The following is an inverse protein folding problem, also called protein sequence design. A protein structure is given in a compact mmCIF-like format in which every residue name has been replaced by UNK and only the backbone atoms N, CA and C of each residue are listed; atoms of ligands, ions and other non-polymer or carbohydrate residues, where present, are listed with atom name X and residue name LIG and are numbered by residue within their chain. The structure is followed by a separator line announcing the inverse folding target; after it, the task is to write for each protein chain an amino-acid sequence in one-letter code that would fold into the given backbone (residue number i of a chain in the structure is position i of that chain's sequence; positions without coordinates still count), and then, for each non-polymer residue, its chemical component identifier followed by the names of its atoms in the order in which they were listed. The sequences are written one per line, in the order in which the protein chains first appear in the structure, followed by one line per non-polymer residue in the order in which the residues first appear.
data_IF_403595664153
#
_entry.id   IF_403595664153
#
_cell.length_a   1.000
_cell.length_b   1.000
_cell.length_c   1.000
_cell.angle_alpha   90.00
_cell.angle_beta   90.00
_cell.angle_gamma   90.00
#
_symmetry.space_group_name_H-M   'P 1'
#
loop_
_entity.id
_entity.type
_entity.pdbx_description
1 polymer ?
#
# COMPACT_ATOMS: atom_id res chain seq x y z
N UNK A 1 -1.97 -38.65 -29.49
CA UNK A 1 -1.84 -37.95 -28.07
C UNK A 1 -0.59 -37.97 -28.02
N UNK A 2 0.03 -36.57 -26.96
CA UNK A 2 1.46 -35.89 -26.42
C UNK A 2 1.77 -36.64 -25.84
N UNK A 3 0.69 -36.72 -24.31
CA UNK A 3 1.45 -37.40 -23.21
C UNK A 3 1.83 -39.05 -23.24
N UNK A 4 1.81 -39.63 -22.55
CA UNK A 4 2.11 -41.15 -22.37
C UNK A 4 0.84 -41.25 -22.10
N UNK A 5 -0.39 -42.43 -22.43
CA UNK A 5 -1.71 -43.16 -21.80
C UNK A 5 -1.37 -44.52 -21.84
N UNK A 6 -2.33 -44.95 -21.33
CA UNK A 6 -2.70 -46.35 -21.31
C UNK A 6 -3.97 -46.63 -22.03
N UNK A 7 -4.19 -48.34 -22.54
CA UNK A 7 -5.65 -48.77 -22.69
C UNK A 7 -5.30 -50.05 -22.49
N UNK A 8 -6.53 -50.74 -21.77
CA UNK A 8 -7.23 -52.13 -21.86
C UNK A 8 -7.65 -52.64 -22.72
N UNK A 9 -6.97 -53.96 -23.52
CA UNK A 9 -7.77 -54.97 -23.97
C UNK A 9 -7.93 -55.93 -23.71
N UNK A 10 -9.19 -56.83 -23.97
CA UNK A 10 -9.40 -58.19 -23.53
C UNK A 10 -9.52 -59.07 -24.69
N UNK A 11 -8.67 -60.09 -24.31
CA UNK A 11 -8.59 -61.09 -25.54
C UNK A 11 -8.90 -62.19 -25.24
N UNK A 12 -9.18 -63.36 -25.98
CA UNK A 12 -9.99 -64.58 -25.74
C UNK A 12 -8.92 -65.49 -23.92
N UNK A 13 -7.54 -65.47 -24.04
CA UNK A 13 -7.12 -65.65 -22.51
C UNK A 13 -6.75 -64.80 -21.85
N UNK A 14 -7.54 -63.65 -21.40
CA UNK A 14 -7.27 -62.48 -20.58
C UNK A 14 -7.55 -60.76 -20.85
N UNK A 15 -7.20 -59.66 -19.73
CA UNK A 15 -7.04 -58.95 -20.07
C UNK A 15 -5.79 -58.39 -19.85
N UNK A 16 -5.37 -57.07 -20.69
CA UNK A 16 -4.37 -57.41 -21.75
C UNK A 16 -4.24 -55.47 -20.98
N UNK A 17 -3.28 -54.96 -20.69
CA UNK A 17 -2.54 -53.25 -20.99
C UNK A 17 -1.87 -53.02 -21.49
N UNK A 18 -1.91 -51.89 -22.96
CA UNK A 18 -1.13 -51.33 -23.32
C UNK A 18 -0.68 -50.00 -22.91
N UNK A 19 0.67 -49.58 -22.50
CA UNK A 19 0.96 -48.27 -22.18
C UNK A 19 1.85 -47.70 -23.61
N UNK A 20 1.10 -46.78 -24.05
CA UNK A 20 1.68 -45.71 -24.97
C UNK A 20 2.79 -44.77 -24.75
N UNK A 21 3.96 -44.42 -25.51
CA UNK A 21 5.07 -43.56 -24.32
C UNK A 21 4.21 -41.86 -24.94
N UNK A 22 5.15 -41.43 -24.21
CA UNK A 22 5.10 -40.32 -24.59
C UNK A 22 5.68 -39.38 -25.80
N UNK A 23 5.25 -38.58 -26.63
CA UNK A 23 6.23 -37.55 -27.43
C UNK A 23 7.40 -36.63 -26.86
N UNK A 24 8.21 -36.43 -27.76
CA UNK A 24 9.14 -36.06 -27.12
C UNK A 24 8.73 -34.48 -26.53
N UNK A 25 8.99 -34.31 -25.26
CA UNK A 25 8.81 -32.93 -23.95
C UNK A 25 7.52 -33.15 -23.38
N UNK A 26 6.49 -34.06 -23.53
CA UNK A 26 5.53 -34.62 -22.53
C UNK A 26 5.53 -35.53 -21.98
N UNK A 27 5.13 -35.69 -20.41
CA UNK A 27 4.81 -36.71 -19.40
C UNK A 27 4.63 -38.53 -19.95
N UNK A 28 5.58 -39.33 -19.33
CA UNK A 28 5.14 -41.04 -19.18
C UNK A 28 3.48 -40.49 -18.67
N UNK A 29 2.55 -41.86 -19.00
CA UNK A 29 1.23 -42.43 -18.72
C UNK A 29 2.03 -42.00 -16.95
N UNK A 30 0.61 -41.64 -15.92
CA UNK A 30 1.27 -42.64 -14.80
C UNK A 30 0.61 -43.40 -14.34
N UNK A 31 1.69 -44.42 -13.47
CA UNK A 31 0.69 -45.23 -12.60
C UNK A 31 0.09 -45.16 -11.83
N UNK A 32 -0.14 -44.10 -10.86
CA UNK A 32 -1.41 -43.74 -10.08
C UNK A 32 -2.85 -43.60 -10.98
N UNK A 33 -2.21 -43.09 -11.81
CA UNK A 33 -3.83 -43.06 -12.90
C UNK A 33 -4.32 -44.04 -12.97
N UNK A 34 -3.56 -45.35 -13.56
CA UNK A 34 -3.74 -46.46 -14.03
C UNK A 34 -4.49 -47.53 -12.60
N UNK A 35 -4.12 -47.14 -11.68
CA UNK A 35 -4.48 -47.37 -10.12
C UNK A 35 -5.89 -46.99 -9.71
N UNK A 36 -5.74 -45.72 -10.07
CA UNK A 36 -7.01 -45.39 -9.67
C UNK A 36 -8.40 -45.61 -11.18
N UNK A 37 -8.08 -45.80 -12.26
CA UNK A 37 -9.00 -46.66 -13.26
C UNK A 37 -9.43 -47.97 -12.69
N UNK A 38 -8.30 -48.90 -12.39
CA UNK A 38 -8.42 -50.04 -11.80
C UNK A 38 -9.71 -50.44 -10.60
N UNK A 39 -9.04 -49.37 -9.36
CA UNK A 39 -9.95 -49.10 -8.47
C UNK A 39 -11.59 -48.99 -8.87
N UNK A 40 -11.74 -47.70 -9.50
CA UNK A 40 -12.53 -46.80 -9.66
C UNK A 40 -13.65 -47.84 -10.47
N UNK A 41 -13.43 -48.68 -11.43
CA UNK A 41 -13.77 -49.98 -12.46
C UNK A 41 -13.60 -51.29 -11.94
N UNK A 42 -13.53 -51.79 -10.50
CA UNK A 42 -13.24 -53.04 -10.03
C UNK A 42 -12.53 -53.76 -10.58
N UNK A 43 -11.54 -53.64 -11.38
CA UNK A 43 -10.85 -54.69 -12.80
C UNK A 43 -9.61 -55.41 -11.73
N UNK A 44 -10.00 -56.20 -11.42
CA UNK A 44 -9.13 -57.29 -10.90
C UNK A 44 -7.72 -57.83 -11.86
N UNK A 45 -6.40 -57.04 -11.27
CA UNK A 45 -5.20 -56.73 -12.32
C UNK A 45 -4.03 -57.09 -11.29
N UNK A 46 -3.28 -58.26 -12.00
CA UNK A 46 -1.55 -58.12 -11.00
C UNK A 46 -1.03 -56.45 -10.98
N UNK A 47 -0.75 -56.17 -10.09
CA UNK A 47 -0.11 -54.89 -9.69
C UNK A 47 1.78 -55.06 -9.86
N UNK A 48 1.76 -55.97 -9.75
CA UNK A 48 3.42 -56.35 -10.25
C UNK A 48 3.37 -56.30 -11.68
N UNK A 49 2.36 -57.01 -12.17
CA UNK A 49 2.50 -57.08 -14.01
C UNK A 49 2.06 -55.19 -14.64
N UNK A 50 1.09 -54.74 -13.89
CA UNK A 50 0.58 -53.23 -14.05
C UNK A 50 2.40 -52.30 -13.96
N UNK A 51 2.99 -52.30 -12.84
CA UNK A 51 4.20 -51.76 -13.06
C UNK A 51 5.27 -51.94 -13.79
N UNK A 52 5.48 -53.13 -14.47
CA UNK A 52 6.27 -53.87 -15.40
C UNK A 52 5.47 -52.91 -16.26
N UNK A 53 4.31 -53.22 -17.05
CA UNK A 53 3.80 -52.59 -17.87
C UNK A 53 4.35 -50.84 -18.20
N UNK A 54 4.05 -50.58 -17.61
CA UNK A 54 4.07 -48.90 -17.10
C UNK A 54 5.95 -48.20 -17.01
N UNK A 55 6.63 -49.57 -16.54
CA UNK A 55 7.90 -49.30 -16.66
C UNK A 55 8.60 -49.31 -17.84
N UNK A 56 8.80 -50.26 -19.10
CA UNK A 56 8.83 -50.50 -20.31
C UNK A 56 8.24 -49.68 -21.24
N UNK A 57 6.98 -49.29 -21.06
CA UNK A 57 5.91 -48.33 -21.72
C UNK A 57 6.12 -46.85 -21.74
N UNK A 58 6.76 -46.65 -20.78
CA UNK A 58 7.54 -45.32 -20.78
C UNK A 58 8.40 -45.11 -21.73
N UNK A 59 8.95 -46.14 -22.48
CA UNK A 59 10.27 -46.06 -23.50
C UNK A 59 9.56 -46.38 -24.81
N UNK A 60 8.66 -47.57 -25.25
CA UNK A 60 8.45 -47.92 -26.15
C UNK A 60 6.48 -48.85 -25.67
N UNK A 61 5.87 -48.23 -26.93
CA UNK A 61 4.53 -49.24 -26.68
C UNK A 61 4.93 -50.53 -26.32
N UNK A 62 4.18 -50.98 -25.25
CA UNK A 62 4.38 -51.90 -24.45
C UNK A 62 3.03 -52.51 -24.02
N UNK A 63 2.62 -53.89 -24.59
CA UNK A 63 1.68 -54.54 -23.70
C UNK A 63 1.86 -55.67 -23.31
N UNK A 64 0.97 -55.72 -22.03
CA UNK A 64 0.64 -57.13 -20.98
C UNK A 64 -0.10 -57.60 -20.70
N UNK A 65 -0.40 -58.77 -20.07
CA UNK A 65 -1.20 -59.67 -20.14
C UNK A 65 -1.69 -59.08 -18.39
N UNK A 66 -2.31 -58.72 -17.68
CA UNK A 66 -2.32 -57.96 -16.16
C UNK A 66 -3.52 -58.95 -15.47
N UNK A 67 -3.93 -59.89 -15.89
CA UNK A 67 -5.63 -60.76 -15.73
C UNK A 67 -5.72 -61.73 -16.33
N UNK A 68 -5.98 -63.00 -15.81
CA UNK A 68 -6.88 -63.97 -16.67
C UNK A 68 -8.26 -63.77 -16.79
N UNK A 69 -9.13 -62.67 -16.62
CA UNK A 69 -10.16 -62.65 -16.73
C UNK A 69 -10.53 -61.43 -18.04
N UNK A 70 -11.25 -62.57 -18.77
CA UNK A 70 -11.04 -61.68 -20.17
C UNK A 70 -12.78 -61.07 -20.47
N UNK A 71 -13.36 -60.93 -19.40
CA UNK A 71 -14.73 -59.96 -20.06
C UNK A 71 -14.84 -58.83 -19.26
N UNK A 72 -14.48 -57.15 -19.57
CA UNK A 72 -14.35 -56.28 -19.34
C UNK A 72 -15.29 -55.28 -20.36
N UNK A 73 -16.05 -54.50 -20.27
CA UNK A 73 -17.05 -53.45 -21.03
C UNK A 73 -16.69 -52.52 -20.29
N UNK A 74 -15.41 -51.67 -20.59
CA UNK A 74 -15.01 -50.44 -19.79
C UNK A 74 -15.77 -49.02 -20.66
N UNK A 75 -16.20 -48.53 -20.24
CA UNK A 75 -16.94 -47.17 -21.15
C UNK A 75 -15.69 -46.29 -21.38
N UNK A 76 -15.31 -45.44 -22.10
CA UNK A 76 -14.55 -44.21 -21.97
C UNK A 76 -14.67 -43.26 -20.41
N UNK A 77 -13.42 -42.85 -20.63
CA UNK A 77 -13.62 -42.17 -18.70
C UNK A 77 -12.91 -41.13 -18.65
N UNK A 78 -13.32 -40.22 -17.42
CA UNK A 78 -12.02 -39.22 -17.63
C UNK A 78 -11.88 -39.48 -15.91
N UNK A 79 -10.53 -38.84 -15.47
CA UNK A 79 -10.33 -38.02 -14.08
C UNK A 79 -10.27 -37.07 -14.08
N UNK A 80 -10.79 -36.23 -13.44
CA UNK A 80 -11.19 -34.58 -12.74
C UNK A 80 -10.23 -34.64 -11.95
N UNK A 81 -9.48 -33.15 -11.67
CA UNK A 81 -8.45 -33.13 -10.66
C UNK A 81 -8.77 -31.17 -10.54
N UNK A 82 -9.16 -31.22 -9.31
CA UNK A 82 -9.18 -29.97 -9.07
C UNK A 82 -8.26 -29.01 -8.37
N UNK A 83 -7.68 -28.46 -8.81
CA UNK A 83 -6.60 -27.36 -8.54
C UNK A 83 -6.24 -27.35 -7.03
N UNK A 84 -6.10 -27.21 -5.94
CA UNK A 84 -5.65 -27.11 -4.51
C UNK A 84 -6.33 -25.28 -4.47
N UNK A 85 -6.10 -24.86 -5.14
CA UNK A 85 -6.69 -23.53 -5.10
C UNK A 85 -8.21 -22.85 -5.46
N UNK A 86 -8.99 -24.47 -5.93
CA UNK A 86 -10.44 -24.70 -6.99
C UNK A 86 -10.54 -23.52 -7.80
N UNK A 87 -9.12 -23.22 -8.42
CA UNK A 87 -9.59 -21.97 -9.51
C UNK A 87 -9.42 -22.67 -10.93
N UNK A 88 -9.55 -23.97 -11.11
CA UNK A 88 -9.24 -24.79 -12.49
C UNK A 88 -9.68 -26.25 -11.95
N UNK A 89 -10.17 -27.02 -13.28
CA UNK A 89 -10.02 -28.32 -13.13
C UNK A 89 -9.81 -28.64 -14.44
N UNK A 90 -8.68 -29.83 -14.13
CA UNK A 90 -7.75 -30.74 -15.46
C UNK A 90 -8.85 -31.62 -15.55
N UNK A 91 -9.23 -32.02 -16.77
CA UNK A 91 -9.79 -33.61 -17.01
C UNK A 91 -8.87 -34.33 -17.91
N UNK A 92 -8.63 -35.69 -17.58
CA UNK A 92 -7.97 -36.65 -18.90
C UNK A 92 -8.22 -37.58 -18.44
N UNK A 93 -8.65 -37.68 -20.12
CA UNK A 93 -9.66 -38.49 -20.69
C UNK A 93 -9.02 -39.87 -21.10
N UNK A 94 -9.54 -41.64 -21.30
CA UNK A 94 -8.65 -42.54 -20.87
C UNK A 94 -9.79 -43.03 -21.93
N UNK A 95 -9.46 -43.93 -23.38
CA UNK A 95 -10.05 -44.54 -24.43
C UNK A 95 -10.73 -45.81 -23.60
N UNK A 96 -12.12 -46.11 -24.20
CA UNK A 96 -13.33 -46.50 -23.75
C UNK A 96 -12.47 -48.44 -24.14
N UNK A 97 -12.78 -49.36 -23.81
CA UNK A 97 -12.28 -50.57 -24.21
C UNK A 97 -13.11 -51.54 -25.50
N UNK A 98 -12.53 -52.00 -26.16
CA UNK A 98 -13.26 -52.68 -27.10
C UNK A 98 -14.41 -51.68 -27.66
N UNK A 99 -15.86 -52.85 -27.24
CA UNK A 99 -16.93 -52.35 -27.33
C UNK A 99 -17.90 -51.08 -26.40
N UNK A 100 -16.74 -50.95 -25.63
CA UNK A 100 -17.19 -49.54 -24.46
C UNK A 100 -17.71 -48.61 -24.89
N UNK A 101 -18.86 -47.64 -24.16
CA UNK A 101 -19.20 -46.50 -24.68
C UNK A 101 -18.85 -45.44 -24.53
N UNK A 102 -18.94 -44.26 -25.54
CA UNK A 102 -18.09 -43.07 -25.66
C UNK A 102 -18.20 -42.25 -25.10
N UNK A 103 -18.26 -41.09 -24.19
CA UNK A 103 -18.55 -40.04 -22.73
C UNK A 103 -19.40 -39.33 -24.07
N UNK A 104 -20.30 -38.79 -24.06
CA UNK A 104 -21.25 -37.15 -24.58
C UNK A 104 -20.71 -36.29 -23.79
N UNK A 105 -21.39 -35.31 -23.90
CA UNK A 105 -21.60 -34.03 -23.29
C UNK A 105 -21.48 -33.54 -21.91
N UNK A 106 -22.97 -33.95 -21.87
CA UNK A 106 -23.94 -34.62 -20.73
C UNK A 106 -23.29 -34.91 -19.71
N UNK A 107 -23.22 -35.95 -20.04
CA UNK A 107 -22.05 -37.20 -19.00
C UNK A 107 -21.04 -36.33 -18.49
N UNK A 108 -20.23 -35.60 -19.42
CA UNK A 108 -18.99 -34.76 -18.76
C UNK A 108 -19.27 -33.79 -17.63
N UNK A 109 -20.51 -33.01 -17.96
CA UNK A 109 -21.15 -32.11 -17.45
C UNK A 109 -21.82 -32.69 -15.79
N UNK A 110 -22.12 -33.62 -16.24
CA UNK A 110 -22.75 -34.52 -14.95
C UNK A 110 -21.93 -34.97 -14.08
N UNK A 111 -20.70 -35.38 -14.67
CA UNK A 111 -19.38 -35.83 -13.58
C UNK A 111 -19.21 -34.57 -13.00
N UNK A 112 -18.60 -33.63 -13.71
CA UNK A 112 -17.81 -31.97 -13.24
C UNK A 112 -19.39 -31.46 -12.00
N UNK A 113 -20.30 -31.69 -12.08
CA UNK A 113 -21.53 -31.45 -11.25
C UNK A 113 -21.27 -32.41 -9.81
N UNK A 114 -21.74 -33.71 -10.30
CA UNK A 114 -21.37 -34.78 -9.06
C UNK A 114 -19.62 -34.76 -8.19
N UNK A 115 -18.60 -33.89 -8.31
CA UNK A 115 -17.43 -33.50 -7.96
C UNK A 115 -17.97 -31.86 -7.39
N UNK A 116 -18.74 -31.41 -7.52
CA UNK A 116 -19.10 -30.02 -7.17
C UNK A 116 -18.80 -29.07 -7.95
N UNK A 117 -18.62 -29.52 -9.14
CA UNK A 117 -17.94 -28.26 -10.04
C UNK A 117 -19.28 -27.66 -10.46
N UNK A 118 -19.19 -26.23 -10.39
CA UNK A 118 -20.88 -25.70 -10.93
C UNK A 118 -20.59 -23.96 -11.44
N UNK A 119 -19.60 -23.75 -11.87
CA UNK A 119 -19.09 -22.41 -11.72
C UNK A 119 -17.69 -22.43 -13.02
N UNK A 120 -17.66 -21.90 -14.10
CA UNK A 120 -16.77 -21.49 -15.22
C UNK A 120 -16.76 -22.97 -15.84
N UNK A 121 -17.30 -24.04 -16.56
CA UNK A 121 -17.32 -25.11 -17.12
C UNK A 121 -17.02 -24.44 -18.58
N UNK A 122 -16.04 -24.52 -19.13
CA UNK A 122 -15.77 -24.67 -20.37
C UNK A 122 -15.95 -25.54 -21.82
N UNK A 123 -17.11 -25.28 -21.89
CA UNK A 123 -18.01 -26.49 -23.02
C UNK A 123 -17.23 -26.08 -24.32
N UNK A 124 -16.40 -25.54 -24.57
CA UNK A 124 -15.37 -25.05 -25.95
C UNK A 124 -14.53 -26.23 -26.14
N UNK A 125 -13.92 -26.46 -24.63
CA UNK A 125 -12.84 -27.39 -24.24
C UNK A 125 -13.26 -28.40 -24.70
N UNK A 126 -14.93 -28.21 -24.19
CA UNK A 126 -15.49 -30.38 -24.10
C UNK A 126 -15.46 -30.43 -25.50
N UNK A 127 -16.12 -29.83 -25.94
CA UNK A 127 -16.31 -29.63 -27.32
C UNK A 127 -15.19 -30.15 -28.52
N UNK A 128 -14.10 -29.32 -28.12
CA UNK A 128 -12.76 -29.85 -28.97
C UNK A 128 -12.91 -31.08 -28.66
N UNK A 129 -12.75 -31.88 -27.60
CA UNK A 129 -12.36 -32.96 -27.29
C UNK A 129 -12.94 -34.12 -27.49
N UNK A 130 -14.78 -33.66 -27.71
CA UNK A 130 -15.54 -34.52 -28.28
C UNK A 130 -15.11 -34.91 -29.82
N UNK A 131 -14.92 -33.57 -30.62
CA UNK A 131 -14.84 -33.69 -31.79
C UNK A 131 -12.97 -34.76 -32.29
N UNK A 132 -12.46 -34.29 -31.68
CA UNK A 132 -11.00 -34.97 -31.97
C UNK A 132 -10.02 -35.34 -30.75
N UNK A 133 -10.83 -36.98 -30.30
CA UNK A 133 -10.04 -37.35 -29.48
C UNK A 133 -8.43 -37.28 -28.94
N UNK A 134 -8.01 -36.69 -28.66
CA UNK A 134 -6.74 -36.77 -28.12
C UNK A 134 -6.66 -37.75 -27.01
N UNK A 135 -6.15 -38.74 -26.53
CA UNK A 135 -6.19 -38.88 -24.85
C UNK A 135 -4.76 -38.93 -24.25
N UNK A 136 -4.21 -39.12 -22.64
CA UNK A 136 -3.32 -38.67 -22.68
C UNK A 136 -3.00 -37.07 -22.40
N UNK A 137 -3.82 -36.39 -22.40
CA UNK A 137 -3.50 -34.90 -22.57
C UNK A 137 -4.59 -34.50 -21.27
N UNK A 138 -4.08 -33.87 -20.68
CA UNK A 138 -4.54 -32.73 -19.39
C UNK A 138 -5.43 -31.43 -20.24
N UNK A 139 -7.29 -31.45 -20.44
CA UNK A 139 -7.72 -30.07 -20.44
C UNK A 139 -8.26 -29.63 -19.79
N UNK A 140 -8.15 -28.06 -19.59
CA UNK A 140 -8.88 -27.18 -18.36
C UNK A 140 -10.10 -27.17 -18.44
N UNK A 141 -11.45 -27.95 -18.49
CA UNK A 141 -12.42 -28.23 -18.51
C UNK A 141 -13.56 -27.52 -17.39
N UNK A 142 -12.56 -26.23 -16.32
CA UNK A 142 -13.59 -25.32 -15.70
C UNK A 142 -12.18 -24.84 -15.38
N UNK A 143 -12.66 -23.23 -15.34
CA UNK A 143 -12.07 -22.06 -14.32
C UNK A 143 -12.79 -21.06 -13.80
N UNK A 144 -12.00 -20.34 -12.54
CA UNK A 144 -12.87 -20.04 -11.88
C UNK A 144 -12.46 -18.36 -12.28
N UNK A 145 -13.17 -17.42 -11.88
CA UNK A 145 -12.77 -16.00 -11.88
C UNK A 145 -11.93 -15.68 -10.98
N UNK A 146 -11.06 -14.86 -11.19
CA UNK A 146 -9.70 -14.82 -10.49
C UNK A 146 -10.25 -13.05 -9.46
N UNK A 147 -10.06 -12.95 -8.27
CA UNK A 147 -10.68 -11.83 -7.67
C UNK A 147 -9.62 -10.67 -7.57
N UNK A 148 -9.98 -9.46 -7.97
CA UNK A 148 -9.28 -7.92 -8.19
C UNK A 148 -8.78 -7.85 -7.72
N UNK A 149 -7.34 -7.67 -7.43
CA UNK A 149 -6.81 -7.14 -6.12
C UNK A 149 -6.95 -6.04 -5.49
N UNK A 150 -6.82 -5.39 -4.37
CA UNK A 150 -7.67 -4.06 -4.16
C UNK A 150 -5.86 -3.35 -3.84
N UNK A 151 -5.96 -1.96 -4.16
CA UNK A 151 -5.16 -0.79 -3.51
C UNK A 151 -5.07 -0.72 -2.15
N UNK A 152 -4.27 -0.16 -1.66
CA UNK A 152 -4.14 0.59 -0.79
C UNK A 152 -4.29 2.15 -0.49
N UNK A 153 -4.98 2.62 0.62
CA UNK A 153 -5.05 3.80 0.84
C UNK A 153 -3.98 4.69 1.63
N UNK A 154 -3.66 5.58 0.62
CA UNK A 154 -2.49 6.67 1.37
C UNK A 154 -2.88 8.26 1.37
N UNK A 155 -2.44 8.88 2.66
CA UNK A 155 -2.36 10.64 2.71
C UNK A 155 -1.38 11.17 2.00
N UNK A 156 -1.83 12.40 1.08
CA UNK A 156 -0.90 13.12 0.72
C UNK A 156 -0.89 14.33 1.80
N UNK A 157 0.48 14.84 1.59
CA UNK A 157 0.48 15.87 2.42
C UNK A 157 0.96 16.84 1.56
N UNK A 158 0.72 18.42 2.15
CA UNK A 158 0.26 19.43 0.89
C UNK A 158 1.72 20.09 1.73
N UNK A 159 1.64 19.56 2.16
CA UNK A 159 3.23 20.24 2.94
C UNK A 159 4.50 19.60 2.90
N UNK A 160 5.93 20.00 3.42
CA UNK A 160 7.35 19.48 3.58
C UNK A 160 7.44 18.28 5.10
N UNK A 161 7.45 17.41 4.49
CA UNK A 161 7.35 16.97 5.89
C UNK A 161 8.29 16.10 6.91
N UNK A 162 9.39 16.81 5.69
CA UNK A 162 10.72 16.63 6.07
C UNK A 162 11.36 18.02 6.25
N UNK A 163 11.14 19.03 7.34
CA UNK A 163 12.01 19.72 7.71
C UNK A 163 13.54 19.44 7.94
N UNK A 164 14.15 19.78 7.20
CA UNK A 164 15.71 19.96 7.84
C UNK A 164 16.12 21.70 7.32
N UNK A 165 17.04 22.32 8.70
CA UNK A 165 17.53 23.39 7.90
C UNK A 165 18.49 23.46 7.22
N UNK A 166 18.29 23.56 5.92
CA UNK A 166 19.40 23.62 5.06
C UNK A 166 19.36 25.33 4.52
N UNK A 167 20.70 25.92 5.11
CA UNK A 167 21.07 27.27 4.34
C UNK A 167 20.82 27.52 3.20
N UNK A 168 19.86 28.64 2.48
CA UNK A 168 19.54 29.34 1.18
C UNK A 168 21.54 29.26 0.47
N UNK A 169 21.44 28.05 0.06
CA UNK A 169 22.99 28.74 -1.01
C UNK A 169 22.70 29.55 -2.44
N UNK A 170 23.26 30.92 -2.62
CA UNK A 170 23.41 31.98 -3.27
C UNK A 170 24.06 31.02 -4.95
N UNK A 171 23.65 31.98 -5.93
CA UNK A 171 24.13 31.83 -6.85
C UNK A 171 25.54 32.11 -7.09
N UNK A 172 26.58 32.53 -6.28
CA UNK A 172 27.62 32.81 -6.18
C UNK A 172 28.57 31.70 -5.28
N UNK A 173 28.04 31.00 -4.72
CA UNK A 173 28.45 29.83 -3.82
C UNK A 173 28.40 30.08 -2.57
N UNK A 174 27.67 31.52 -1.88
CA UNK A 174 27.88 31.77 -0.62
C UNK A 174 26.44 31.14 -0.06
N UNK A 175 26.76 31.09 1.02
CA UNK A 175 25.43 30.14 2.17
C UNK A 175 25.23 31.83 3.21
N UNK A 176 23.73 31.74 3.23
CA UNK A 176 22.74 32.58 3.80
C UNK A 176 22.36 32.07 4.73
N UNK A 177 22.28 32.13 5.78
CA UNK A 177 21.83 31.87 7.35
C UNK A 177 20.90 32.62 7.92
N UNK A 178 20.36 34.15 7.39
CA UNK A 178 19.42 34.41 7.70
C UNK A 178 18.20 33.79 6.94
N UNK A 179 18.05 33.66 5.57
CA UNK A 179 17.07 32.55 5.37
C UNK A 179 16.82 31.73 5.11
N UNK A 180 16.20 30.88 6.31
CA UNK A 180 16.17 29.68 6.42
C UNK A 180 14.62 29.35 6.18
N UNK A 181 14.33 28.52 5.02
CA UNK A 181 12.58 27.52 5.23
C UNK A 181 12.54 26.89 5.75
N UNK A 182 12.64 27.24 7.36
CA UNK A 182 12.06 26.01 8.36
C UNK A 182 10.69 25.91 8.93
N UNK A 183 9.67 26.59 8.15
CA UNK A 183 8.16 26.93 8.66
C UNK A 183 7.37 26.11 7.73
N UNK A 184 6.46 25.27 7.54
CA UNK A 184 5.81 24.96 6.76
C UNK A 184 4.51 26.28 6.77
N UNK A 185 4.16 27.10 6.47
CA UNK A 185 3.29 28.25 6.40
C UNK A 185 1.81 27.63 5.59
N UNK A 186 0.86 28.04 7.08
CA UNK A 186 -0.63 27.80 6.28
C UNK A 186 -1.44 28.89 7.21
N UNK A 187 -2.69 29.30 6.11
CA UNK A 187 -3.81 30.21 6.46
C UNK A 187 -5.06 29.40 6.81
N UNK A 188 -5.91 29.64 7.45
CA UNK A 188 -7.28 29.20 8.27
C UNK A 188 -7.76 29.01 6.76
N UNK A 189 -7.99 27.73 6.32
CA UNK A 189 -9.24 27.29 5.39
C UNK A 189 -8.36 26.60 4.25
N UNK A 190 -6.88 26.26 4.44
CA UNK A 190 -5.85 25.13 3.48
C UNK A 190 -6.36 24.06 3.71
N UNK A 191 -6.21 23.45 2.56
CA UNK A 191 -6.02 21.75 3.17
C UNK A 191 -4.29 21.29 2.66
N UNK A 192 -4.42 20.94 3.88
CA UNK A 192 -2.69 20.20 4.92
C UNK A 192 -2.84 18.96 4.12
N UNK A 193 -4.08 18.12 3.84
CA UNK A 193 -3.74 16.68 3.82
C UNK A 193 -4.90 16.37 2.91
N UNK A 194 -4.32 15.38 1.83
CA UNK A 194 -5.43 14.58 0.95
C UNK A 194 -5.57 12.85 1.00
N UNK A 195 -6.50 12.88 1.52
CA UNK A 195 -6.46 11.05 1.75
C UNK A 195 -7.19 10.60 0.43
N UNK A 196 -6.42 9.64 -0.18
CA UNK A 196 -6.67 8.88 -1.35
C UNK A 196 -7.16 7.20 -0.57
N UNK A 197 -8.44 7.46 -0.66
CA UNK A 197 -9.71 5.80 0.26
C UNK A 197 -8.55 4.72 -0.61
N UNK A 198 -8.67 3.68 -0.43
CA UNK A 198 -8.26 2.40 -0.53
C UNK A 198 -9.33 1.73 -1.41
N UNK A 199 -9.26 0.88 -2.59
CA UNK A 199 -9.90 0.47 -3.28
C UNK A 199 -9.71 -1.48 -2.82
N UNK A 200 -10.97 -1.87 -2.04
CA UNK A 200 -10.69 -3.21 -1.65
C UNK A 200 -10.85 -4.47 -2.72
N UNK A 201 -11.00 -4.13 -4.06
CA UNK A 201 -11.03 -5.17 -4.90
C UNK A 201 -12.49 -5.37 -5.30
N UNK A 202 -12.07 -6.80 -5.81
CA UNK A 202 -13.63 -7.23 -6.31
C UNK A 202 -13.22 -8.85 -6.02
N UNK A 203 -14.61 -9.49 -5.57
CA UNK A 203 -14.24 -11.46 -4.98
C UNK A 203 -14.50 -11.75 -6.77
N UNK A 204 -13.46 -13.16 -6.60
CA UNK A 204 -13.53 -13.84 -8.24
C UNK A 204 -14.40 -14.67 -7.22
N UNK A 205 -14.60 -15.82 -8.15
CA UNK A 205 -15.64 -17.10 -8.22
C UNK A 205 -14.86 -18.44 -8.35
N UNK A 206 -14.51 -19.57 -7.30
CA UNK A 206 -13.98 -20.61 -7.95
C UNK A 206 -14.88 -21.70 -8.49
N UNK A 207 -14.52 -22.57 -8.94
CA UNK A 207 -14.88 -23.47 -9.70
C UNK A 207 -16.51 -24.16 -8.89
N UNK A 208 -15.91 -24.28 -7.64
CA UNK A 208 -17.12 -24.79 -6.73
C UNK A 208 -18.63 -23.80 -6.42
N UNK A 209 -18.35 -22.29 -7.08
CA UNK A 209 -18.98 -21.65 -6.84
C UNK A 209 -19.43 -20.28 -5.59
N UNK A 210 -17.87 -21.04 -4.88
CA UNK A 210 -17.38 -20.02 -3.70
C UNK A 210 -16.99 -18.88 -4.24
N UNK A 211 -16.92 -17.21 -3.06
CA UNK A 211 -16.50 -16.39 -3.22
C UNK A 211 -14.93 -16.53 -2.93
N UNK A 212 -14.04 -16.03 -3.99
CA UNK A 212 -13.02 -16.24 -3.58
C UNK A 212 -12.32 -14.36 -3.17
N UNK A 213 -12.57 -13.86 -2.26
CA UNK A 213 -11.92 -12.37 -1.81
C UNK A 213 -10.44 -12.15 -1.90
N UNK A 214 -10.33 -10.93 -2.47
CA UNK A 214 -9.02 -10.58 -2.81
C UNK A 214 -8.20 -10.38 -1.57
N UNK A 215 -6.72 -9.70 -1.38
CA UNK A 215 -6.06 -9.68 -0.47
C UNK A 215 -6.58 -8.46 0.28
N UNK A 216 -6.47 -8.52 1.58
CA UNK A 216 -7.39 -7.50 2.35
C UNK A 216 -6.10 -6.26 2.42
N UNK A 217 -6.71 -5.11 2.21
CA UNK A 217 -6.02 -4.07 2.30
C UNK A 217 -5.73 -2.83 3.46
N UNK A 218 -4.76 -1.96 3.47
CA UNK A 218 -5.00 -1.28 4.40
C UNK A 218 -5.85 -0.05 4.38
N UNK A 219 -6.69 -0.08 5.10
CA UNK A 219 -7.39 1.03 5.83
C UNK A 219 -6.50 1.97 6.21
N UNK A 220 -6.47 3.26 5.48
CA UNK A 220 -5.96 4.66 6.24
C UNK A 220 -7.02 5.64 6.55
N UNK A 221 -6.48 6.35 7.45
CA UNK A 221 -7.19 7.36 7.95
C UNK A 221 -6.52 8.38 8.48
N UNK A 222 -6.94 9.72 8.03
CA UNK A 222 -6.57 10.61 9.13
C UNK A 222 -6.02 11.19 10.61
N UNK A 223 -4.87 10.68 10.91
CA UNK A 223 -4.32 11.21 12.19
C UNK A 223 -3.98 13.02 12.42
N UNK A 224 -4.78 13.36 12.99
CA UNK A 224 -4.11 14.73 13.49
C UNK A 224 -5.03 14.95 14.77
N UNK A 225 -4.23 16.81 14.91
CA UNK A 225 -4.50 16.86 16.87
C UNK A 225 -5.23 18.26 16.35
N UNK A 226 -4.76 19.21 17.24
CA UNK A 226 -5.97 20.43 17.33
C UNK A 226 -6.06 21.48 16.19
N UNK A 227 -6.55 22.26 15.94
CA UNK A 227 -6.87 23.16 14.67
C UNK A 227 -7.02 22.49 13.34
N UNK A 228 -7.61 21.31 12.99
CA UNK A 228 -7.60 20.94 12.05
C UNK A 228 -9.39 20.81 11.91
N UNK A 229 -9.81 19.86 10.89
CA UNK A 229 -11.16 19.44 10.69
C UNK A 229 -11.26 18.74 9.08
N UNK A 230 -11.72 17.77 9.17
CA UNK A 230 -12.43 16.88 7.98
C UNK A 230 -13.10 17.53 7.35
N UNK A 231 -13.00 17.43 5.89
CA UNK A 231 -14.42 17.97 4.87
C UNK A 231 -15.58 16.80 5.27
N UNK A 232 -16.23 17.56 4.10
CA UNK A 232 -17.86 16.78 4.69
C UNK A 232 -17.38 15.80 4.04
N UNK A 233 -17.03 15.43 2.88
CA UNK A 233 -16.58 14.43 1.86
C UNK A 233 -16.07 13.56 2.63
N UNK A 234 -14.71 14.25 3.86
CA UNK A 234 -13.97 13.06 3.91
C UNK A 234 -12.60 12.66 3.70
N UNK A 235 -12.31 13.41 2.85
CA UNK A 235 -11.04 13.21 1.77
C UNK A 235 -10.04 14.11 2.21
N UNK A 236 -10.28 15.44 2.58
CA UNK A 236 -9.16 16.21 3.09
C UNK A 236 -9.21 17.25 4.52
N UNK A 237 -7.98 16.99 4.92
CA UNK A 237 -7.81 17.82 6.01
C UNK A 237 -7.58 19.19 5.79
N UNK A 238 -8.25 20.17 6.65
CA UNK A 238 -8.49 21.69 6.20
C UNK A 238 -7.86 22.07 7.58
N UNK A 239 -7.26 23.38 8.04
CA UNK A 239 -6.85 23.99 8.67
C UNK A 239 -7.65 25.05 9.11
N UNK A 240 -8.01 25.12 10.74
CA UNK A 240 -8.86 26.00 11.15
C UNK A 240 -8.60 27.69 11.85
N UNK A 241 -7.12 27.65 11.94
CA UNK A 241 -6.43 28.55 11.75
C UNK A 241 -5.22 29.08 10.96
N UNK A 242 -4.49 30.22 11.09
CA UNK A 242 -3.54 30.48 10.55
C UNK A 242 -2.17 30.52 11.03
N UNK A 243 -0.88 29.44 10.60
CA UNK A 243 0.01 29.36 11.47
C UNK A 243 1.08 28.16 10.77
N UNK A 244 1.46 27.69 11.10
CA UNK A 244 2.24 26.31 11.08
C UNK A 244 1.75 24.79 10.50
N UNK A 245 2.22 24.22 9.84
CA UNK A 245 1.69 22.70 9.93
C UNK A 245 2.85 22.01 9.87
N UNK A 246 3.00 20.94 11.11
CA UNK A 246 3.82 20.06 11.34
C UNK A 246 3.24 18.35 11.35
N UNK A 247 4.17 17.33 10.95
CA UNK A 247 4.11 16.01 10.86
C UNK A 247 4.88 15.88 12.73
N UNK A 248 4.19 15.18 13.55
CA UNK A 248 4.87 14.72 14.70
C UNK A 248 4.12 13.05 14.86
N UNK A 249 5.03 12.01 14.74
CA UNK A 249 4.81 10.74 15.37
C UNK A 249 3.42 10.36 14.38
N UNK A 250 3.66 10.95 13.20
CA UNK A 250 2.52 10.23 12.24
C UNK A 250 0.80 10.92 12.31
N UNK A 251 1.29 11.99 12.87
CA UNK A 251 0.16 13.21 13.00
C UNK A 251 0.04 14.56 12.70
N UNK A 252 -0.65 14.79 12.00
CA UNK A 252 -0.62 16.23 11.50
C UNK A 252 -0.73 17.66 12.43
N UNK A 253 -0.13 17.94 12.85
CA UNK A 253 -0.62 19.67 14.06
C UNK A 253 -0.27 20.63 13.14
N UNK A 254 -1.55 21.60 13.85
CA UNK A 254 -1.68 23.14 13.08
C UNK A 254 -1.24 23.50 14.46
N UNK A 255 -0.34 24.31 14.98
CA UNK A 255 -0.20 25.92 15.52
C UNK A 255 -0.27 27.03 15.18
N UNK A 256 -0.71 28.22 15.97
CA UNK A 256 -0.59 29.50 15.38
C UNK A 256 0.25 30.02 16.14
N UNK A 257 1.15 29.34 17.10
CA UNK A 257 2.22 29.52 17.83
C UNK A 257 3.53 28.97 17.22
N UNK A 258 4.52 29.83 16.77
CA UNK A 258 5.86 29.35 16.75
C UNK A 258 6.61 29.43 18.19
N UNK A 259 6.97 28.14 18.36
CA UNK A 259 8.26 28.04 19.69
C UNK A 259 9.58 27.64 19.37
N UNK A 260 10.54 28.92 19.57
CA UNK A 260 11.70 27.90 19.12
C UNK A 260 12.66 28.75 20.69
N UNK A 261 13.90 27.52 20.89
CA UNK A 261 14.60 27.95 21.63
C UNK A 261 15.51 29.51 21.76
N UNK A 262 16.00 29.40 20.35
CA UNK A 262 16.66 31.17 20.32
C UNK A 262 16.84 31.51 18.88
N UNK A 263 16.79 32.45 18.49
CA UNK A 263 17.23 33.00 17.36
C UNK A 263 18.60 33.31 17.17
N UNK A 264 19.31 32.66 16.13
CA UNK A 264 21.01 32.50 15.97
C UNK A 264 21.35 32.17 14.34
N UNK A 265 22.10 31.58 13.65
CA UNK A 265 22.91 31.09 12.74
C UNK A 265 22.08 29.74 12.52
N UNK A 266 21.36 29.04 13.47
CA UNK A 266 20.80 28.16 13.08
C UNK A 266 19.50 28.06 12.84
N UNK A 267 18.86 29.36 13.30
CA UNK A 267 17.21 29.53 13.15
C UNK A 267 17.09 30.34 11.74
N UNK A 268 17.89 31.60 11.31
CA UNK A 268 17.69 31.93 10.64
C UNK A 268 17.02 33.58 10.84
N UNK A 269 16.65 34.41 10.09
CA UNK A 269 15.66 35.32 10.82
C UNK A 269 14.45 34.71 10.42
N UNK A 270 13.46 35.30 10.86
CA UNK A 270 11.90 34.49 11.35
C UNK A 270 10.71 35.99 10.76
N UNK A 271 10.00 35.30 10.02
CA UNK A 271 8.67 36.15 9.39
C UNK A 271 7.85 34.78 9.50
N UNK A 272 6.95 35.18 10.55
CA UNK A 272 5.76 34.36 11.20
C UNK A 272 4.30 35.09 11.19
N UNK A 273 3.41 33.93 10.59
CA UNK A 273 2.20 34.66 10.55
C UNK A 273 1.09 33.79 11.36
N UNK A 274 1.63 34.67 12.82
CA UNK A 274 1.29 34.02 13.72
C UNK A 274 1.88 34.57 15.27
N UNK A 275 1.64 33.71 16.37
CA UNK A 275 2.43 33.95 17.48
C UNK A 275 3.72 33.70 17.46
N UNK A 276 4.87 34.25 18.26
CA UNK A 276 6.04 33.80 18.24
C UNK A 276 6.72 33.47 19.89
N UNK A 277 6.95 32.65 20.22
CA UNK A 277 7.72 32.72 21.55
C UNK A 277 9.05 31.44 21.52
N UNK A 278 10.06 32.57 22.03
CA UNK A 278 11.41 32.24 22.48
C UNK A 278 11.75 31.99 23.37
N UNK A 279 12.16 31.06 23.74
CA UNK A 279 12.55 30.20 25.48
C UNK A 279 13.86 30.92 25.50
N UNK A 280 15.03 31.15 24.62
CA UNK A 280 16.10 31.77 24.99
C UNK A 280 16.07 33.44 24.56
N UNK A 281 17.30 33.49 23.87
CA UNK A 281 17.64 34.84 23.02
C UNK A 281 17.31 35.03 21.45
N UNK A 282 17.75 36.60 21.37
CA UNK A 282 17.58 36.57 20.06
C UNK A 282 19.16 37.14 19.97
N UNK A 283 19.79 36.14 18.70
CA UNK A 283 21.46 37.23 19.11
C UNK A 283 21.17 38.41 18.22
N UNK A 284 22.85 39.00 18.07
CA UNK A 284 22.70 40.68 17.06
C UNK A 284 22.57 39.88 15.58
N UNK A 285 22.09 41.15 14.78
CA UNK A 285 22.25 41.17 13.47
C UNK A 285 20.41 40.17 13.25
N UNK A 286 19.77 39.42 13.41
CA UNK A 286 19.03 39.04 13.08
C UNK A 286 17.42 39.45 13.84
N UNK A 287 16.60 38.85 12.36
CA UNK A 287 15.08 39.96 12.06
C UNK A 287 14.03 38.98 12.67
N UNK A 288 13.31 39.04 13.64
CA UNK A 288 11.82 38.69 14.25
C UNK A 288 10.90 39.45 13.80
N UNK A 289 9.97 38.64 13.11
CA UNK A 289 8.57 39.52 12.54
C UNK A 289 7.63 38.43 12.68
N UNK A 290 6.39 38.77 13.55
CA UNK A 290 5.20 37.88 13.78
C UNK A 290 4.43 39.08 13.41
N UNK A 291 3.13 38.19 12.98
CA UNK A 291 1.49 38.81 12.50
C UNK A 291 1.16 39.00 14.03
N UNK A 292 0.82 38.59 15.02
CA UNK A 292 1.02 37.95 16.10
C UNK A 292 1.76 38.83 17.42
N UNK A 293 1.71 38.23 18.25
CA UNK A 293 2.64 38.13 19.42
C UNK A 293 3.99 38.22 19.49
N UNK A 294 4.98 38.59 20.33
CA UNK A 294 6.05 38.16 20.28
C UNK A 294 6.37 38.11 21.98
N UNK A 295 6.82 36.98 22.39
CA UNK A 295 7.21 36.69 23.78
C UNK A 295 8.89 36.11 23.79
N UNK A 296 9.75 37.11 24.35
CA UNK A 296 11.38 36.69 24.02
C UNK A 296 11.40 36.18 26.06
N UNK A 297 11.78 34.56 26.13
CA UNK A 297 11.94 34.84 27.74
C UNK A 297 13.59 35.51 28.09
N UNK A 298 14.29 34.63 26.90
CA UNK A 298 15.91 35.42 26.93
C UNK A 298 16.18 36.86 27.04
N UNK A 299 17.38 37.42 26.75
CA UNK A 299 17.74 38.90 26.12
C UNK A 299 17.92 38.89 24.68
N UNK A 300 17.09 40.06 24.37
CA UNK A 300 17.58 40.53 22.92
C UNK A 300 18.53 41.39 22.71
N UNK A 301 19.15 41.26 22.30
CA UNK A 301 20.75 41.56 21.47
C UNK A 301 21.11 41.85 19.86
N UNK A 302 21.05 43.42 20.29
CA UNK A 302 21.41 44.10 18.80
C UNK A 302 20.47 43.71 17.69
N UNK A 303 19.28 43.03 17.93
CA UNK A 303 18.73 42.42 16.62
C UNK A 303 17.23 43.54 16.48
N UNK A 304 16.02 42.98 15.30
CA UNK A 304 15.06 43.63 15.17
C UNK A 304 13.82 42.80 15.34
N UNK A 305 12.91 42.90 16.21
CA UNK A 305 12.14 42.72 16.29
C UNK A 305 10.66 43.03 16.08
N UNK A 306 9.91 42.73 15.31
CA UNK A 306 8.27 43.26 15.06
C UNK A 306 7.12 42.72 14.85
N UNK A 307 6.14 43.28 16.04
CA UNK A 307 5.40 42.14 15.91
C UNK A 307 4.38 42.99 15.52
N UNK A 308 2.83 42.55 15.02
CA UNK A 308 1.54 42.89 14.59
C UNK A 308 1.20 42.99 16.00
N UNK A 309 0.71 42.15 17.19
CA UNK A 309 0.07 42.24 18.22
C UNK A 309 1.27 42.95 19.20
N UNK A 310 1.37 42.63 20.62
CA UNK A 310 2.11 43.18 21.75
C UNK A 310 3.70 42.35 21.29
N UNK A 311 4.42 42.56 22.75
CA UNK A 311 5.66 42.23 22.41
C UNK A 311 6.36 42.32 24.01
N UNK A 312 6.52 40.90 24.44
CA UNK A 312 6.62 40.98 25.88
C UNK A 312 8.80 40.23 25.72
N UNK A 313 9.27 41.17 26.48
CA UNK A 313 10.75 40.63 27.08
C UNK A 313 11.15 40.00 28.59
N UNK A 314 10.74 38.98 28.65
CA UNK A 314 11.00 38.79 30.07
C UNK A 314 12.54 39.32 30.76
N UNK A 315 13.38 39.34 29.89
CA UNK A 315 14.45 39.92 30.64
C UNK A 315 14.89 40.84 29.98
N UNK A 316 14.43 41.69 29.33
CA UNK A 316 15.13 42.75 28.43
C UNK A 316 15.19 43.02 27.27
N UNK A 317 16.09 44.35 26.31
CA UNK A 317 16.45 44.38 25.44
C UNK A 317 18.04 45.08 25.55
N UNK A 318 19.28 44.58 25.54
CA UNK A 318 20.67 45.28 25.19
C UNK A 318 20.63 45.45 23.74
N UNK A 319 20.16 46.87 23.39
CA UNK A 319 20.26 46.98 21.94
C UNK A 319 21.49 47.26 21.09
N UNK A 320 22.51 47.68 21.55
CA UNK A 320 23.88 47.98 20.97
C UNK A 320 23.74 48.89 19.96
N UNK A 321 22.70 49.89 20.31
CA UNK A 321 22.70 51.00 18.93
C UNK A 321 21.54 50.53 17.95
N UNK A 322 21.65 49.35 17.71
CA UNK A 322 21.41 48.72 16.39
C UNK A 322 19.69 48.42 16.37
N UNK A 323 19.31 47.82 17.85
CA UNK A 323 18.05 47.06 17.59
C UNK A 323 16.98 47.83 17.61
N UNK A 324 15.96 46.96 17.07
CA UNK A 324 14.93 48.32 16.54
C UNK A 324 13.72 47.32 16.91
N UNK A 325 13.09 47.67 18.30
CA UNK A 325 11.89 47.33 18.58
C UNK A 325 10.50 47.80 18.44
N UNK A 326 9.30 46.86 17.85
CA UNK A 326 8.44 47.58 16.72
C UNK A 326 6.90 46.67 16.89
N UNK A 327 6.17 47.18 18.05
CA UNK A 327 4.70 46.49 18.23
C UNK A 327 3.69 47.38 17.48
N UNK A 328 2.12 46.46 17.15
CA UNK A 328 1.16 47.14 16.86
C UNK A 328 0.63 47.57 18.41
N UNK A 329 1.12 46.46 18.97
CA UNK A 329 0.17 46.70 20.94
C UNK A 329 1.32 47.40 21.73
N UNK A 330 1.14 46.84 22.76
CA UNK A 330 1.79 47.17 23.88
C UNK A 330 3.41 46.64 23.90
N UNK A 331 4.04 47.40 24.48
CA UNK A 331 5.94 46.65 24.92
C UNK A 331 5.89 46.71 26.38
N UNK A 332 6.48 45.07 26.83
CA UNK A 332 6.07 45.00 28.21
C UNK A 332 7.88 44.54 28.51
N UNK A 333 8.91 44.97 29.31
CA UNK A 333 10.22 45.01 29.11
C UNK A 333 10.92 45.04 30.30
N UNK A 334 11.75 44.05 31.27
CA UNK A 334 12.16 44.40 32.16
C UNK A 334 13.63 45.24 31.91
N UNK A 335 13.76 45.46 30.93
CA UNK A 335 15.17 46.91 30.85
C UNK A 335 15.09 47.12 29.19
N UNK A 336 15.44 48.01 28.64
CA UNK A 336 15.58 48.73 27.34
C UNK A 336 16.96 49.46 27.28
N UNK A 337 18.13 49.17 27.43
CA UNK A 337 19.43 49.75 26.84
C UNK A 337 19.94 50.07 25.77
N UNK A 338 20.13 51.31 24.66
CA UNK A 338 21.05 51.54 24.03
C UNK A 338 20.36 50.84 22.85
N UNK A 339 19.19 51.18 22.79
CA UNK A 339 18.39 50.75 21.58
C UNK A 339 18.06 51.92 20.63
N UNK A 340 18.13 51.67 19.37
CA UNK A 340 18.00 52.18 18.55
C UNK A 340 16.89 52.89 18.00
N UNK A 341 15.59 52.04 18.42
CA UNK A 341 14.36 52.27 18.35
C UNK A 341 13.37 51.71 18.84
N UNK A 342 12.35 52.02 20.01
CA UNK A 342 11.11 51.30 20.61
C UNK A 342 10.17 51.93 20.14
N UNK A 343 9.16 51.14 19.61
CA UNK A 343 8.12 51.98 18.75
C UNK A 343 6.81 51.15 19.78
N UNK A 344 5.79 51.39 20.25
CA UNK A 344 4.62 51.31 20.45
C UNK A 344 3.16 51.95 19.89
N UNK A 345 2.08 50.73 19.13
CA UNK A 345 0.90 51.45 18.78
C UNK A 345 0.40 51.33 20.22
N UNK A 346 0.29 50.88 21.49
CA UNK A 346 -0.18 50.79 22.61
C UNK A 346 1.09 51.54 23.48
N UNK A 347 1.08 50.65 25.04
CA UNK A 347 1.45 51.61 25.52
C UNK A 347 2.93 50.52 25.82
N UNK A 348 4.29 51.50 26.75
CA UNK A 348 5.42 50.91 26.88
C UNK A 348 5.64 50.98 28.33
N UNK A 349 5.95 49.54 28.76
CA UNK A 349 6.28 49.27 30.57
C UNK A 349 7.13 48.11 30.45
N UNK A 350 8.38 49.60 31.34
CA UNK A 350 9.73 48.99 31.86
C UNK A 350 10.48 49.10 32.90
N UNK A 351 10.94 48.57 33.73
CA UNK A 351 11.19 49.02 34.84
C UNK A 351 12.85 49.90 34.85
N UNK A 352 13.31 49.83 33.50
CA UNK A 352 14.86 50.71 33.25
C UNK A 352 14.59 51.08 32.19
N UNK A 353 14.68 52.39 31.36
CA UNK A 353 15.13 52.84 30.41
C UNK A 353 16.50 53.58 30.21
N UNK A 354 17.36 53.09 29.08
CA UNK A 354 18.48 53.94 29.71
C UNK A 354 19.43 54.21 27.53
N UNK A 355 19.61 55.10 27.62
CA UNK A 355 20.36 55.53 26.43
C UNK A 355 19.81 55.22 24.94
N UNK A 356 18.03 54.80 24.95
CA UNK A 356 17.27 54.21 24.09
C UNK A 356 16.61 55.79 23.71
N UNK A 357 15.88 55.16 22.17
CA UNK A 357 15.03 56.20 21.46
C UNK A 357 13.52 55.66 22.08
N UNK A 358 12.66 56.19 22.30
CA UNK A 358 11.63 55.29 22.54
C UNK A 358 10.23 56.01 22.26
N UNK A 359 9.01 55.31 21.81
CA UNK A 359 7.65 55.99 21.13
C UNK A 359 6.62 55.04 21.50
N UNK A 360 5.71 55.80 22.11
CA UNK A 360 4.48 55.17 22.22
C UNK A 360 3.10 55.91 22.13
N UNK A 361 2.26 55.26 21.04
CA UNK A 361 1.27 56.08 20.98
C UNK A 361 0.21 56.01 22.61
N UNK A 362 0.66 55.47 23.51
CA UNK A 362 -0.02 55.23 24.66
C UNK A 362 0.94 56.19 25.20
N UNK A 363 0.75 55.72 26.97
CA UNK A 363 1.93 56.21 28.19
C UNK A 363 2.97 55.07 28.03
N UNK A 364 3.77 55.64 28.83
CA UNK A 364 5.30 55.38 28.72
C UNK A 364 5.87 55.34 30.06
N UNK A 365 5.63 53.85 31.27
CA UNK A 365 5.77 53.47 32.41
C UNK A 365 7.70 52.88 32.87
#
# INVERSE_FOLDING_TARGET
CMSGYFQFSSKEDGLYITVYPPKSGYGAASIDDVMFYVDNKNISCDSVKLMEAFKAGSAAETTVKVSEESQLECSEFADYRISSDCMRVEACFYPPFENGGMLDKDEIIRDLQHIGVTYGVDEEVIDSFLKDRHYGKAYTVAKGTEPVSGREGYVEYKFNTELKPRPKMNEDGTVDFHTLENVNHVTKGDTVAVLHPEYVGEAGTDVLNRSVNPDKVKHVVFRFGRNLVISEDGKELITLVSGHVVLESDKVFVSNVLELVDVDNSTGDIDYNGDVSIKGNVLAGFTVKASGNVVVTGVVEGATVIAGGDITLNRGVQGMNKAVIKAGGKIVSKFIESVQLVEAGGNIEADSILHSKVVAKGVIN
#
